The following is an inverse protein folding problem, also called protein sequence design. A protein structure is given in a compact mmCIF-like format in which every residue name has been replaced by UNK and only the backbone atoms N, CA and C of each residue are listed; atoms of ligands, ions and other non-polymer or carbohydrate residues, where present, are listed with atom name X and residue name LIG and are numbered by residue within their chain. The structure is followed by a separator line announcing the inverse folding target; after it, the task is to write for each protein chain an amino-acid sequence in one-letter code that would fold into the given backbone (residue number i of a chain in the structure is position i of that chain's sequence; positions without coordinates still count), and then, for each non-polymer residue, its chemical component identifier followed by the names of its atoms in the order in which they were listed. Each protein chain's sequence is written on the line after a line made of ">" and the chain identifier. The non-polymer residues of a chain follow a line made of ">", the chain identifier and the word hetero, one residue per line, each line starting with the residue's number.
data_IF_873643181112
#
_entry.id   IF_873643181112
#
_cell.length_a   1.000
_cell.length_b   1.000
_cell.length_c   1.000
_cell.angle_alpha   90.00
_cell.angle_beta   90.00
_cell.angle_gamma   90.00
#
_symmetry.space_group_name_H-M   'P 1'
#
loop_
_entity.id
_entity.type
_entity.pdbx_description
1 polymer ?
#
# COMPACT_ATOMS: atom_id res chain seq x y z
N UNK A 1 -21.48 -11.90 -3.10
CA UNK A 1 -20.83 -11.96 -3.83
C UNK A 1 -20.06 -10.23 -4.70
N UNK A 2 -18.92 -9.95 -4.06
CA UNK A 2 -18.44 -8.72 -4.88
C UNK A 2 -18.86 -8.27 -5.90
N UNK A 3 -19.18 -7.13 -6.70
CA UNK A 3 -20.06 -7.04 -7.64
C UNK A 3 -18.50 -6.46 -8.50
N UNK A 4 -18.53 -6.78 -9.20
CA UNK A 4 -17.57 -6.33 -10.85
C UNK A 4 -17.13 -4.83 -11.24
N UNK A 5 -16.46 -4.22 -11.05
CA UNK A 5 -16.24 -3.07 -11.24
C UNK A 5 -15.36 -2.82 -12.62
N UNK A 6 -15.73 -2.35 -13.40
CA UNK A 6 -14.52 -2.32 -14.20
C UNK A 6 -14.25 -0.31 -14.80
N UNK A 7 -13.16 0.26 -13.93
CA UNK A 7 -12.77 1.75 -14.21
C UNK A 7 -11.88 1.73 -15.53
N UNK A 8 -12.55 3.13 -16.46
CA UNK A 8 -11.38 3.11 -17.92
C UNK A 8 -11.38 4.92 -17.45
N UNK A 9 -10.04 5.21 -17.27
CA UNK A 9 -9.22 6.15 -16.54
C UNK A 9 -9.00 7.37 -18.16
N UNK A 10 -9.20 8.09 -18.38
CA UNK A 10 -9.08 8.75 -19.61
C UNK A 10 -9.23 10.30 -19.47
N UNK A 11 -8.39 11.23 -20.17
CA UNK A 11 -8.67 12.80 -19.87
C UNK A 11 -7.27 13.63 -20.40
N UNK A 12 -7.34 14.82 -19.97
CA UNK A 12 -5.86 15.83 -20.40
C UNK A 12 -5.04 15.60 -19.91
N UNK A 13 -4.03 15.32 -20.44
CA UNK A 13 -2.36 15.35 -20.05
C UNK A 13 -2.13 16.36 -18.93
N UNK A 14 -1.52 15.94 -18.15
CA UNK A 14 -1.32 16.47 -16.89
C UNK A 14 -2.59 16.95 -16.03
N UNK A 15 -3.74 16.06 -15.84
CA UNK A 15 -5.28 16.58 -15.29
C UNK A 15 -4.86 15.39 -14.16
N UNK A 16 -4.20 14.95 -14.10
CA UNK A 16 -3.60 13.73 -12.70
C UNK A 16 -4.17 12.29 -12.77
N UNK A 17 -4.10 12.05 -13.79
CA UNK A 17 -4.42 10.46 -14.23
C UNK A 17 -3.29 9.96 -13.67
N UNK A 18 -2.58 9.82 -13.44
CA UNK A 18 -1.15 8.69 -12.61
C UNK A 18 -1.79 9.06 -10.94
N UNK A 19 -2.24 10.20 -10.63
CA UNK A 19 -2.00 10.19 -8.99
C UNK A 19 -3.50 9.29 -9.16
N UNK A 20 -4.43 9.85 -9.79
CA UNK A 20 -5.94 8.98 -9.46
C UNK A 20 -5.84 7.32 -9.90
N UNK A 21 -4.50 6.75 -10.79
CA UNK A 21 -4.31 5.62 -10.56
C UNK A 21 -3.75 5.13 -9.33
N UNK A 22 -2.87 5.41 -8.82
CA UNK A 22 -1.76 5.06 -7.39
C UNK A 22 -2.94 5.03 -6.74
N UNK A 23 -4.02 5.78 -6.63
CA UNK A 23 -5.20 5.97 -5.39
C UNK A 23 -6.04 4.55 -5.32
N UNK A 24 -6.41 4.55 -7.01
CA UNK A 24 -7.12 3.31 -7.09
C UNK A 24 -6.15 1.76 -6.94
N UNK A 25 -4.97 1.54 -7.12
CA UNK A 25 -4.51 0.72 -6.59
C UNK A 25 -4.35 0.55 -5.23
N UNK A 26 -3.98 1.50 -4.05
CA UNK A 26 -4.14 1.64 -2.74
C UNK A 26 -5.42 1.19 -2.34
N UNK A 27 -6.73 1.62 -2.90
CA UNK A 27 -8.19 0.93 -2.73
C UNK A 27 -8.07 -0.73 -3.02
N UNK A 28 -7.03 -1.03 -4.07
CA UNK A 28 -7.10 -2.65 -4.05
C UNK A 28 -7.52 -3.00 -5.60
N UNK A 29 -7.89 -1.50 -6.46
CA UNK A 29 -7.92 -2.16 -7.71
C UNK A 29 -6.86 -2.77 -8.03
N UNK A 30 -7.47 -3.65 -9.59
CA UNK A 30 -5.86 -4.55 -9.78
C UNK A 30 -5.58 -2.96 -11.56
N UNK A 31 -4.55 -1.99 -11.52
CA UNK A 31 -4.90 -1.52 -12.88
C UNK A 31 -3.51 -1.78 -14.09
N UNK A 32 -3.99 -1.63 -14.88
CA UNK A 32 -3.22 -0.96 -16.12
C UNK A 32 -3.14 0.05 -16.87
N UNK A 33 -2.17 0.59 -16.91
CA UNK A 33 -1.16 1.38 -16.99
C UNK A 33 -1.13 1.67 -18.77
N UNK A 34 -1.81 2.62 -19.51
CA UNK A 34 -1.13 2.94 -20.81
C UNK A 34 -2.13 2.34 -22.00
N UNK A 35 -3.11 1.14 -21.71
CA UNK A 35 -3.80 -0.01 -22.58
C UNK A 35 -4.24 0.64 -23.63
N UNK A 36 -3.70 0.13 -25.10
CA UNK A 36 -4.16 0.16 -25.90
C UNK A 36 -5.54 0.32 -26.22
N UNK A 37 -6.72 1.00 -26.70
CA UNK A 37 -7.87 0.78 -26.86
C UNK A 37 -8.24 -0.80 -27.36
N UNK A 38 -7.75 -0.59 -28.15
CA UNK A 38 -8.06 -2.33 -29.06
C UNK A 38 -8.07 -3.44 -27.90
N UNK A 39 -7.97 -3.40 -27.10
CA UNK A 39 -7.38 -4.70 -26.24
C UNK A 39 -8.26 -4.37 -24.73
N UNK A 40 -9.09 -3.27 -24.76
CA UNK A 40 -9.64 -2.32 -23.35
C UNK A 40 -11.09 -3.49 -23.54
N UNK A 41 -11.68 -3.63 -24.50
CA UNK A 41 -12.82 -4.91 -24.39
C UNK A 41 -12.30 -5.95 -24.77
N UNK A 42 -11.73 -6.50 -24.96
CA UNK A 42 -11.24 -7.90 -24.32
C UNK A 42 -10.80 -7.90 -23.41
N UNK A 43 -9.96 -7.11 -22.85
CA UNK A 43 -9.15 -7.52 -21.51
C UNK A 43 -10.43 -7.14 -20.34
N UNK A 44 -11.62 -6.57 -20.62
CA UNK A 44 -12.67 -6.15 -19.42
C UNK A 44 -13.18 -7.59 -19.84
N UNK A 45 -13.80 -8.40 -20.79
CA UNK A 45 -14.42 -9.92 -20.61
C UNK A 45 -13.46 -10.67 -19.97
N UNK A 46 -12.06 -10.77 -19.90
CA UNK A 46 -11.41 -11.42 -19.41
C UNK A 46 -11.41 -11.49 -18.40
N UNK A 47 -11.38 -10.37 -17.50
CA UNK A 47 -11.58 -10.39 -16.22
C UNK A 47 -13.21 -10.36 -16.12
N UNK A 48 -13.83 -10.08 -16.51
CA UNK A 48 -15.67 -10.55 -15.69
C UNK A 48 -15.85 -12.02 -16.10
N UNK A 49 -14.95 -12.71 -16.88
CA UNK A 49 -15.60 -14.43 -16.74
C UNK A 49 -14.64 -15.14 -15.96
N UNK A 50 -13.50 -14.27 -15.50
CA UNK A 50 -12.41 -14.90 -14.20
C UNK A 50 -13.48 -15.11 -13.32
N UNK A 51 -13.02 -16.57 -12.71
CA UNK A 51 -13.07 -16.74 -11.19
C UNK A 51 -12.42 -16.13 -10.01
N UNK A 52 -11.02 -15.56 -10.63
CA UNK A 52 -10.11 -15.00 -9.57
C UNK A 52 -10.82 -13.89 -8.70
N UNK A 53 -10.31 -12.96 -8.06
CA UNK A 53 -10.44 -12.45 -7.01
C UNK A 53 -10.32 -11.07 -7.48
N UNK A 54 -9.78 -10.97 -8.49
CA UNK A 54 -9.67 -9.57 -9.77
C UNK A 54 -11.09 -9.41 -9.93
N UNK A 55 -12.01 -8.10 -8.44
CA UNK A 55 -13.39 -8.18 -9.41
C UNK A 55 -13.56 -6.26 -9.49
N UNK A 56 -12.59 -6.02 -8.79
CA UNK A 56 -12.15 -4.50 -9.59
C UNK A 56 -10.53 -3.89 -10.11
N UNK A 57 -11.22 -3.30 -11.52
CA UNK A 57 -10.34 -3.45 -12.63
C UNK A 57 -10.23 -1.59 -12.57
N UNK A 58 -9.08 -1.17 -12.75
CA UNK A 58 -8.73 -0.03 -13.39
C UNK A 58 -8.03 0.46 -14.47
N UNK A 59 -8.39 0.66 -15.94
CA UNK A 59 -7.36 0.57 -16.94
C UNK A 59 -7.26 2.10 -17.30
N UNK A 60 -6.37 2.78 -17.75
CA UNK A 60 -5.99 4.38 -18.47
C UNK A 60 -5.40 3.95 -19.64
N UNK A 61 -6.32 4.85 -20.16
CA UNK A 61 -5.85 4.60 -21.86
C UNK A 61 -5.49 6.08 -22.02
N UNK A 62 -4.65 6.83 -22.74
CA UNK A 62 -4.27 8.20 -22.94
C UNK A 62 -4.30 8.62 -24.36
N UNK A 63 -3.76 9.60 -24.71
CA UNK A 63 -3.36 10.34 -26.06
C UNK A 63 -2.04 9.88 -26.78
N UNK A 64 -1.20 9.62 -25.37
CA UNK A 64 0.29 8.79 -25.90
C UNK A 64 0.17 7.85 -26.65
N UNK A 65 -0.97 7.06 -26.24
CA UNK A 65 -1.10 6.00 -27.61
C UNK A 65 -1.12 6.21 -29.02
N UNK A 66 -1.11 7.39 -29.55
CA UNK A 66 -0.98 7.66 -30.77
C UNK A 66 -2.24 7.74 -31.99
N UNK A 67 -2.27 6.97 -32.68
CA UNK A 67 -3.47 6.98 -33.37
C UNK A 67 -3.90 5.90 -33.09
N UNK A 68 -3.44 4.56 -32.16
CA UNK A 68 -4.59 4.04 -31.52
C UNK A 68 -5.40 4.38 -30.38
N UNK A 69 -5.37 5.79 -29.92
CA UNK A 69 -6.70 6.47 -29.23
C UNK A 69 -7.62 6.50 -29.65
N UNK A 70 -7.57 6.94 -31.18
CA UNK A 70 -8.63 7.09 -32.21
C UNK A 70 -10.07 5.68 -31.76
N UNK A 71 -9.00 4.85 -31.35
CA UNK A 71 -10.43 3.30 -31.08
C UNK A 71 -10.90 3.86 -29.95
N UNK A 72 -10.68 4.45 -28.73
CA UNK A 72 -11.28 4.22 -27.70
C UNK A 72 -12.82 4.62 -27.85
N UNK A 73 -13.26 5.23 -28.75
CA UNK A 73 -15.12 5.37 -28.71
C UNK A 73 -15.85 3.83 -28.98
N UNK A 74 -14.96 2.95 -30.20
CA UNK A 74 -15.24 1.47 -30.52
C UNK A 74 -15.07 1.05 -29.36
N UNK A 75 -13.79 1.01 -28.83
CA UNK A 75 -14.01 -0.10 -27.49
C UNK A 75 -15.34 0.45 -26.12
N UNK A 76 -15.54 1.62 -25.83
CA UNK A 76 -16.52 1.87 -25.24
C UNK A 76 -18.11 1.16 -26.17
N UNK A 77 -18.08 0.99 -27.36
CA UNK A 77 -19.40 0.95 -27.91
C UNK A 77 -19.08 -0.75 -27.62
N UNK A 78 -17.89 -1.44 -27.96
CA UNK A 78 -17.90 -2.51 -27.69
C UNK A 78 -17.94 -3.55 -26.40
N UNK A 79 -17.75 -2.78 -25.79
CA UNK A 79 -18.74 -3.25 -23.81
C UNK A 79 -19.59 -2.95 -24.08
N UNK A 80 -20.59 -1.75 -24.21
CA UNK A 80 -21.57 -1.80 -24.21
C UNK A 80 -22.50 -3.09 -24.78
N UNK A 81 -22.13 -3.21 -26.21
CA UNK A 81 -22.74 -4.55 -26.64
C UNK A 81 -22.45 -5.83 -26.37
N UNK A 82 -21.55 -6.05 -25.59
CA UNK A 82 -21.08 -6.91 -24.58
C UNK A 82 -21.46 -7.33 -23.20
N UNK A 83 -22.31 -5.81 -22.79
CA UNK A 83 -22.81 -5.97 -21.87
C UNK A 83 -21.88 -5.60 -20.18
N UNK A 84 -20.87 -5.85 -20.84
CA UNK A 84 -20.08 -5.59 -19.32
C UNK A 84 -20.02 -4.94 -18.98
N UNK A 85 -20.25 -4.85 -17.24
CA UNK A 85 -20.38 -3.48 -16.51
C UNK A 85 -19.48 -2.75 -16.22
N UNK A 86 -19.05 -1.26 -16.98
CA UNK A 86 -17.70 -0.37 -16.82
C UNK A 86 -18.63 1.36 -16.46
N UNK A 87 -17.57 1.85 -16.41
CA UNK A 87 -17.50 3.23 -16.21
C UNK A 87 -16.36 3.90 -16.31
N UNK A 88 -17.08 5.23 -17.32
CA UNK A 88 -15.63 5.91 -17.84
C UNK A 88 -15.58 7.58 -17.03
N UNK A 89 -14.57 6.99 -16.43
CA UNK A 89 -13.69 8.58 -16.21
C UNK A 89 -12.60 9.85 -16.25
N UNK A 90 -13.80 11.12 -16.91
CA UNK A 90 -12.51 12.03 -17.36
C UNK A 90 -11.95 12.74 -16.47
N UNK A 91 -10.84 12.94 -16.41
CA UNK A 91 -9.75 13.64 -15.63
C UNK A 91 -9.46 15.01 -16.84
N UNK A 92 -10.06 16.39 -16.37
CA UNK A 92 -9.88 17.60 -16.79
C UNK A 92 -9.16 18.67 -16.04
N UNK A 93 -8.86 19.52 -16.68
CA UNK A 93 -7.96 20.76 -16.05
C UNK A 93 -8.39 22.21 -16.23
N UNK A 94 -8.28 22.96 -16.09
CA UNK A 94 -8.57 24.43 -16.91
C UNK A 94 -7.11 24.44 -17.63
N UNK A 95 -7.06 25.29 -19.18
CA UNK A 95 -5.65 25.32 -19.91
C UNK A 95 -4.53 26.68 -18.99
N UNK A 96 -4.91 26.40 -18.03
CA UNK A 96 -4.13 27.56 -17.16
C UNK A 96 -3.42 26.76 -16.46
N UNK A 97 -4.36 26.14 -15.35
CA UNK A 97 -3.72 24.62 -14.79
C UNK A 97 -2.73 23.66 -15.37
N UNK A 98 -3.22 23.58 -16.39
CA UNK A 98 -2.82 22.65 -17.52
C UNK A 98 -0.83 22.98 -17.90
N UNK A 99 -1.20 24.40 -18.48
CA UNK A 99 -0.06 25.26 -18.14
C UNK A 99 0.93 25.00 -17.62
N UNK A 100 0.60 25.66 -16.30
CA UNK A 100 1.81 25.61 -15.15
C UNK A 100 1.85 24.60 -14.64
N UNK A 101 1.04 23.54 -14.61
CA UNK A 101 1.90 21.75 -14.04
C UNK A 101 2.95 21.45 -15.36
N UNK A 102 2.53 21.69 -16.73
CA UNK A 102 4.08 21.58 -17.34
C UNK A 102 4.94 22.62 -16.75
N UNK A 103 4.73 23.69 -17.17
CA UNK A 103 6.29 24.29 -16.41
C UNK A 103 6.70 23.74 -15.48
N UNK A 104 5.95 23.45 -14.38
CA UNK A 104 6.50 23.29 -13.12
C UNK A 104 7.09 21.74 -12.82
N UNK A 105 6.69 20.66 -13.71
CA UNK A 105 7.44 19.47 -13.63
C UNK A 105 8.58 19.33 -14.92
N UNK A 106 8.62 20.43 -15.24
CA UNK A 106 9.56 20.55 -17.05
C UNK A 106 9.45 19.37 -17.85
N UNK A 107 8.00 18.91 -17.94
CA UNK A 107 7.72 17.82 -19.29
C UNK A 107 7.37 18.29 -20.17
N UNK A 108 7.43 17.37 -21.79
CA UNK A 108 6.90 18.00 -22.79
C UNK A 108 5.69 17.56 -22.62
N UNK A 109 4.34 18.28 -23.53
CA UNK A 109 3.41 17.98 -23.31
C UNK A 109 3.04 17.01 -25.28
N UNK A 110 2.13 15.72 -24.84
CA UNK A 110 2.85 14.82 -25.89
C UNK A 110 2.54 15.41 -27.52
N UNK A 111 1.22 16.45 -27.50
CA UNK A 111 1.12 16.87 -29.07
C UNK A 111 1.88 18.03 -29.20
N UNK A 112 2.58 18.90 -27.92
CA UNK A 112 3.35 20.16 -28.46
C UNK A 112 4.95 19.91 -28.33
N UNK A 113 5.43 19.01 -29.40
CA UNK A 113 7.08 18.51 -29.57
C UNK A 113 7.32 19.79 -30.48
N UNK A 114 6.43 20.71 -31.29
CA UNK A 114 7.23 21.28 -32.26
C UNK A 114 6.14 22.65 -31.84
N UNK A 115 5.13 22.60 -31.05
CA UNK A 115 4.46 23.85 -31.03
C UNK A 115 4.27 24.14 -29.53
N UNK A 116 4.10 25.80 -28.89
CA UNK A 116 3.74 26.14 -27.59
C UNK A 116 2.83 24.85 -26.39
N UNK A 117 2.97 24.65 -25.54
CA UNK A 117 2.16 23.69 -24.79
C UNK A 117 0.80 24.62 -24.69
N UNK A 118 0.08 25.37 -24.69
CA UNK A 118 -1.24 25.88 -24.73
C UNK A 118 -1.74 25.52 -26.10
N UNK A 119 -0.89 25.45 -27.27
CA UNK A 119 -1.49 24.84 -28.72
C UNK A 119 -1.69 23.25 -28.96
N UNK A 120 -0.84 22.87 -27.56
CA UNK A 120 -0.84 20.97 -27.87
C UNK A 120 -1.88 20.90 -26.54
N UNK A 121 -2.31 21.89 -25.83
CA UNK A 121 -3.66 21.62 -24.86
C UNK A 121 -4.96 21.76 -25.98
N UNK A 122 -4.99 22.88 -26.15
CA UNK A 122 -6.24 23.04 -27.07
C UNK A 122 -6.18 22.22 -28.44
N UNK A 123 -5.41 21.60 -29.07
CA UNK A 123 -5.65 20.48 -29.84
C UNK A 123 -6.27 19.23 -29.19
N UNK A 124 -5.46 18.66 -28.15
CA UNK A 124 -6.04 17.92 -27.03
C UNK A 124 -7.15 17.75 -26.83
N UNK A 125 -7.51 18.66 -26.32
CA UNK A 125 -9.06 18.75 -25.92
C UNK A 125 -10.01 19.06 -27.26
N UNK A 126 -9.76 19.31 -28.19
CA UNK A 126 -10.63 19.11 -29.56
C UNK A 126 -10.73 17.27 -29.89
N UNK A 127 -9.25 16.64 -29.84
CA UNK A 127 -9.74 15.50 -30.22
C UNK A 127 -10.48 14.48 -28.80
N UNK A 128 -10.00 14.87 -27.78
CA UNK A 128 -11.20 14.20 -26.43
C UNK A 128 -12.45 14.76 -26.24
N UNK A 129 -12.53 15.64 -26.83
CA UNK A 129 -14.05 16.14 -27.22
C UNK A 129 -15.28 15.04 -27.27
N UNK A 130 -15.26 14.19 -27.99
CA UNK A 130 -15.89 12.72 -28.11
C UNK A 130 -15.93 11.97 -27.15
N UNK A 131 -14.48 11.52 -26.51
CA UNK A 131 -14.82 10.75 -25.13
C UNK A 131 -15.24 11.22 -24.19
N UNK A 132 -14.78 12.98 -23.78
CA UNK A 132 -15.53 13.20 -23.14
C UNK A 132 -16.95 13.62 -22.57
N UNK A 133 -17.76 13.36 -24.19
CA UNK A 133 -19.43 13.79 -23.86
C UNK A 133 -19.68 12.28 -23.64
N UNK A 134 -19.05 10.60 -23.76
CA UNK A 134 -19.22 9.73 -23.62
C UNK A 134 -18.59 9.34 -21.83
N UNK A 135 -17.92 9.74 -21.45
CA UNK A 135 -17.54 10.51 -19.61
C UNK A 135 -18.80 9.65 -19.17
N UNK A 136 -18.96 8.77 -17.76
CA UNK A 136 -20.09 8.25 -16.81
C UNK A 136 -19.87 9.76 -15.65
N UNK A 137 -18.31 9.92 -15.84
CA UNK A 137 -17.98 10.72 -14.87
C UNK A 137 -17.16 12.14 -15.40
N UNK A 138 -17.14 13.26 -14.95
CA UNK A 138 -16.04 14.09 -15.17
C UNK A 138 -15.65 14.79 -13.90
N UNK A 139 -14.33 14.55 -13.94
CA UNK A 139 -13.46 15.23 -12.48
C UNK A 139 -12.81 16.45 -13.56
N UNK A 140 -12.77 17.10 -12.85
CA UNK A 140 -12.22 18.83 -12.72
C UNK A 140 -11.22 18.92 -11.74
N UNK A 141 -9.86 18.54 -12.18
CA UNK A 141 -9.26 18.80 -11.10
C UNK A 141 -8.26 20.18 -10.86
N UNK A 142 -9.06 21.06 -11.59
CA UNK A 142 -8.48 22.80 -11.36
C UNK A 142 -7.50 23.09 -10.32
N UNK A 143 -8.81 23.19 -9.18
CA UNK A 143 -8.27 23.58 -8.03
C UNK A 143 -7.84 22.25 -6.85
N UNK A 144 -7.98 21.25 -7.26
CA UNK A 144 -8.13 20.22 -6.24
C UNK A 144 -6.25 19.86 -5.93
N UNK A 145 -5.98 19.81 -5.28
CA UNK A 145 -5.25 19.15 -3.74
C UNK A 145 -5.29 17.69 -4.14
N UNK A 146 -4.12 17.16 -3.87
CA UNK A 146 -3.59 15.44 -3.45
C UNK A 146 -4.81 15.21 -2.46
N UNK A 147 -5.28 16.03 -1.73
CA UNK A 147 -5.92 15.63 -0.52
C UNK A 147 -7.69 15.35 -0.79
N UNK A 148 -7.50 16.53 -1.44
CA UNK A 148 -9.44 16.99 -1.72
C UNK A 148 -9.69 15.83 -2.81
N UNK A 149 -8.62 14.90 -4.01
CA UNK A 149 -8.69 13.99 -5.07
C UNK A 149 -8.78 12.41 -4.08
N UNK A 150 -8.47 12.75 -2.91
CA UNK A 150 -7.89 11.32 -2.07
C UNK A 150 -9.66 11.33 -1.12
N UNK A 151 -9.89 12.34 -1.19
CA UNK A 151 -11.28 12.24 -0.02
C UNK A 151 -12.44 12.15 -1.26
N UNK A 152 -12.21 12.31 -2.51
CA UNK A 152 -13.25 12.16 -3.43
C UNK A 152 -13.10 10.79 -3.84
N UNK A 153 -12.31 10.35 -4.27
CA UNK A 153 -12.06 8.90 -4.25
C UNK A 153 -12.54 7.84 -3.80
N UNK A 154 -12.17 8.44 -2.22
CA UNK A 154 -12.87 7.16 -0.98
C UNK A 154 -14.50 7.80 -1.22
N UNK A 155 -14.75 8.40 -1.05
CA UNK A 155 -16.57 8.52 -1.27
C UNK A 155 -16.93 8.09 -2.64
N UNK A 156 -16.19 7.91 -3.19
CA UNK A 156 -17.00 7.27 -4.99
C UNK A 156 -16.54 5.60 -5.04
N UNK A 157 -14.98 5.55 -4.92
CA UNK A 157 -14.07 4.32 -5.18
C UNK A 157 -14.39 3.13 -4.15
N UNK A 158 -14.37 3.89 -2.87
CA UNK A 158 -13.94 3.26 -1.81
C UNK A 158 -15.14 2.62 -0.91
N UNK A 159 -15.66 1.42 -1.73
CA UNK A 159 -16.15 0.18 -1.44
C UNK A 159 -15.74 -0.95 -1.71
N UNK A 160 -14.60 -0.96 -1.78
CA UNK A 160 -13.55 -2.06 -1.97
C UNK A 160 -13.23 -2.00 -0.60
N UNK A 161 -14.32 -3.02 -0.09
CA UNK A 161 -14.65 -3.37 1.58
C UNK A 161 -12.67 -3.81 2.32
N UNK A 162 -11.34 -3.44 2.36
CA UNK A 162 -11.05 -3.60 2.94
C UNK A 162 -10.20 -2.62 3.62
N UNK A 163 -10.27 -2.22 4.42
CA UNK A 163 -9.00 -1.53 5.45
C UNK A 163 -8.55 -2.51 4.93
N UNK A 164 -7.32 -2.13 4.36
CA UNK A 164 -5.93 -3.30 3.92
C UNK A 164 -5.50 -3.14 5.69
N UNK A 165 -5.77 -4.15 6.12
CA UNK A 165 -5.09 -4.77 7.43
C UNK A 165 -3.63 -4.60 7.24
N UNK A 166 -3.52 -3.33 8.07
CA UNK A 166 -1.78 -2.82 7.91
C UNK A 166 -1.20 -4.40 8.32
N UNK A 167 -0.44 -4.92 7.73
CA UNK A 167 0.76 -6.04 8.28
C UNK A 167 1.59 -5.79 9.08
N UNK A 168 1.51 -6.45 10.02
CA UNK A 168 2.68 -6.05 11.37
C UNK A 168 3.32 -6.62 10.97
N UNK A 169 4.84 -6.78 10.90
CA UNK A 169 6.34 -7.71 11.73
C UNK A 169 6.70 -7.20 12.83
N UNK A 170 6.47 -7.62 13.94
CA UNK A 170 7.52 -7.92 14.88
C UNK A 170 8.42 -8.77 15.07
N UNK A 171 9.85 -8.39 15.34
CA UNK A 171 10.74 -9.34 15.07
C UNK A 171 11.81 -9.30 16.03
N UNK A 172 12.38 -9.89 16.41
CA UNK A 172 13.82 -10.04 17.45
C UNK A 172 15.39 -10.07 16.77
N UNK A 173 15.61 -9.51 16.98
CA UNK A 173 17.07 -9.50 16.42
C UNK A 173 18.54 -9.03 17.72
N UNK A 174 19.52 -9.34 17.56
CA UNK A 174 21.11 -9.71 18.17
C UNK A 174 22.08 -8.06 17.90
N UNK A 175 22.43 -7.34 18.55
CA UNK A 175 22.81 -6.34 18.13
C UNK A 175 24.38 -6.33 17.77
N UNK A 176 24.38 -7.34 17.94
CA UNK A 176 26.19 -8.11 17.85
C UNK A 176 26.23 -8.58 16.52
N UNK A 177 24.45 -9.15 15.70
CA UNK A 177 24.93 -9.14 14.33
C UNK A 177 24.18 -7.94 12.97
N UNK A 178 24.44 -6.52 13.54
CA UNK A 178 23.57 -5.56 13.13
C UNK A 178 22.87 -4.91 13.00
N UNK A 179 22.08 -3.46 13.54
CA UNK A 179 20.53 -3.30 13.24
C UNK A 179 19.78 -3.45 11.90
N UNK A 180 18.66 -3.64 12.04
CA UNK A 180 18.35 -3.93 10.99
C UNK A 180 17.76 -2.58 10.09
N UNK A 181 17.81 -3.01 8.58
CA UNK A 181 17.54 -1.48 7.80
C UNK A 181 16.07 -0.79 6.93
N UNK A 182 15.19 -1.81 7.21
CA UNK A 182 13.91 -2.42 6.91
C UNK A 182 12.99 -1.94 8.46
N UNK A 183 13.82 -1.97 9.37
CA UNK A 183 12.88 -1.53 10.39
C UNK A 183 11.82 -0.03 10.58
N UNK A 184 11.01 0.03 11.28
CA UNK A 184 10.39 1.45 11.41
C UNK A 184 10.66 1.54 12.18
N UNK A 185 10.64 0.89 13.29
CA UNK A 185 10.91 1.08 14.68
C UNK A 185 11.92 0.14 15.62
N UNK A 186 12.93 0.59 15.78
CA UNK A 186 13.91 -0.34 16.83
C UNK A 186 14.19 -0.31 18.18
N UNK A 187 13.83 -0.91 19.26
CA UNK A 187 13.83 -1.03 20.11
C UNK A 187 15.02 -1.51 20.87
N UNK A 188 15.56 -0.70 22.07
CA UNK A 188 16.67 -1.73 22.55
C UNK A 188 16.31 -2.48 23.99
N UNK A 189 16.25 -3.58 24.36
CA UNK A 189 15.62 -4.11 25.25
C UNK A 189 16.86 -4.86 26.43
N UNK A 190 18.16 -4.11 25.84
CA UNK A 190 18.94 -4.57 26.73
C UNK A 190 19.40 -4.28 28.31
N UNK A 191 18.69 -3.21 28.63
CA UNK A 191 18.47 -3.28 30.15
C UNK A 191 17.64 -4.02 31.14
N UNK A 192 16.54 -5.17 30.26
CA UNK A 192 16.37 -6.05 31.33
C UNK A 192 16.67 -7.24 31.80
N UNK A 193 16.76 -7.73 32.36
CA UNK A 193 17.55 -8.72 33.19
C UNK A 193 17.90 -9.71 31.88
N UNK A 194 19.48 -10.54 32.55
CA UNK A 194 19.84 -11.03 31.02
C UNK A 194 19.90 -12.68 31.59
N UNK A 195 19.08 -13.58 31.07
CA UNK A 195 19.01 -15.06 31.43
C UNK A 195 20.52 -15.30 30.99
N UNK A 196 21.56 -14.64 30.30
CA UNK A 196 22.92 -15.35 29.92
C UNK A 196 24.11 -15.79 31.10
N UNK A 197 23.40 -14.78 32.45
CA UNK A 197 24.27 -15.04 33.51
C UNK A 197 23.58 -16.10 34.36
N UNK A 198 22.45 -16.91 34.30
CA UNK A 198 21.91 -17.85 35.18
C UNK A 198 22.50 -19.59 33.92
N UNK A 199 23.39 -19.73 34.53
CA UNK A 199 23.79 -20.82 33.63
C UNK A 199 23.23 -22.34 33.17
N UNK A 200 21.83 -22.60 33.53
CA UNK A 200 20.57 -23.10 33.27
C UNK A 200 19.90 -22.46 31.96
N UNK A 201 20.02 -20.97 31.93
CA UNK A 201 19.21 -20.43 31.07
C UNK A 201 20.49 -20.12 29.70
N UNK A 202 21.69 -19.99 29.70
CA UNK A 202 22.77 -19.55 28.75
C UNK A 202 22.11 -19.62 27.66
N UNK A 203 21.85 -21.04 27.40
CA UNK A 203 21.51 -21.53 26.21
C UNK A 203 20.02 -21.82 25.78
N UNK A 204 19.25 -21.56 26.11
CA UNK A 204 17.98 -21.43 26.23
C UNK A 204 17.07 -20.40 25.51
N UNK A 205 16.41 -20.02 25.02
CA UNK A 205 15.76 -19.15 24.43
C UNK A 205 14.51 -18.20 25.23
N UNK A 206 14.33 -17.37 24.64
CA UNK A 206 13.00 -16.59 25.43
C UNK A 206 11.76 -16.62 25.09
N UNK A 207 11.46 -17.67 24.70
CA UNK A 207 10.62 -18.51 24.40
C UNK A 207 10.07 -19.41 25.25
N UNK A 208 11.19 -20.25 25.75
CA UNK A 208 10.72 -20.94 26.73
C UNK A 208 10.63 -20.53 28.29
N UNK A 209 9.30 -21.35 28.68
CA UNK A 209 8.47 -20.42 29.82
C UNK A 209 9.29 -20.22 31.17
N UNK A 210 10.52 -20.89 31.45
CA UNK A 210 11.42 -20.46 32.69
C UNK A 210 12.29 -19.33 32.26
N UNK A 211 12.92 -19.07 31.17
CA UNK A 211 13.13 -18.03 30.59
C UNK A 211 12.65 -16.82 30.60
N UNK A 212 11.15 -16.96 29.98
CA UNK A 212 10.40 -15.79 30.01
C UNK A 212 9.76 -15.34 31.59
N UNK A 213 9.64 -16.21 32.69
CA UNK A 213 9.39 -16.37 33.32
C UNK A 213 10.57 -15.94 34.66
N UNK A 214 11.61 -16.07 34.26
CA UNK A 214 12.96 -15.29 34.66
C UNK A 214 12.46 -13.78 34.35
N UNK A 215 12.22 -13.23 33.15
CA UNK A 215 12.65 -12.40 32.56
C UNK A 215 11.85 -11.33 32.98
N UNK A 216 10.34 -11.74 32.88
CA UNK A 216 8.59 -11.28 33.66
C UNK A 216 8.73 -10.86 34.83
N UNK A 217 9.81 -11.61 35.81
CA UNK A 217 9.71 -11.43 37.30
C UNK A 217 10.14 -9.82 38.01
N UNK A 218 10.84 -9.57 36.97
CA UNK A 218 11.47 -8.13 37.35
C UNK A 218 10.44 -7.12 37.04
N UNK A 219 10.17 -6.11 38.28
CA UNK A 219 9.70 -5.14 38.14
C UNK A 219 9.78 -3.86 36.85
N UNK A 220 11.03 -3.94 36.55
CA UNK A 220 11.35 -3.07 35.43
C UNK A 220 10.65 -3.79 34.54
N UNK A 221 10.84 -4.89 33.73
CA UNK A 221 10.40 -5.62 32.98
C UNK A 221 8.67 -5.68 32.83
N UNK A 222 7.88 -5.77 33.86
CA UNK A 222 6.31 -5.37 33.81
C UNK A 222 6.04 -3.79 33.26
N UNK A 223 6.87 -3.34 34.03
CA UNK A 223 6.13 -1.82 33.88
C UNK A 223 6.98 -1.39 32.40
N UNK A 224 8.04 -1.75 31.78
CA UNK A 224 8.30 -1.75 30.22
C UNK A 224 7.49 -2.22 29.21
N UNK A 225 7.02 -3.48 29.50
CA UNK A 225 6.11 -4.03 28.88
C UNK A 225 4.58 -3.46 28.84
N UNK A 226 4.20 -2.62 29.82
CA UNK A 226 2.93 -1.95 30.09
C UNK A 226 2.91 -1.00 29.16
N UNK A 227 4.15 0.23 29.54
CA UNK A 227 4.41 0.95 28.37
C UNK A 227 4.43 0.68 27.45
N UNK A 228 5.41 -0.03 26.58
CA UNK A 228 5.59 -0.86 25.39
C UNK A 228 3.98 -1.08 24.82
N UNK A 229 3.38 -1.82 25.21
CA UNK A 229 2.05 -2.26 24.69
C UNK A 229 0.76 -1.26 24.69
N UNK A 230 0.98 -0.12 25.20
CA UNK A 230 -0.07 0.69 25.29
C UNK A 230 0.68 1.63 24.04
N UNK A 231 1.84 2.16 23.78
CA UNK A 231 2.51 3.43 23.04
C UNK A 231 2.41 2.27 21.62
N UNK A 232 3.13 1.08 21.49
CA UNK A 232 2.86 0.39 20.31
C UNK A 232 1.26 0.40 19.75
N UNK A 233 0.17 -0.04 20.81
CA UNK A 233 -1.30 0.34 20.10
C UNK A 233 -1.63 1.43 19.61
N UNK A 234 -1.05 2.93 20.36
CA UNK A 234 -1.53 4.40 19.54
C UNK A 234 -0.90 3.80 18.41
N UNK A 235 0.72 4.03 18.33
CA UNK A 235 1.02 4.59 16.90
C UNK A 235 0.79 3.22 16.29
N UNK A 236 0.88 2.35 16.11
CA UNK A 236 0.13 1.00 14.85
C UNK A 236 -1.36 1.81 14.31
N UNK A 237 -1.96 2.62 15.34
CA UNK A 237 -3.60 2.94 15.16
C UNK A 237 -3.76 3.83 14.00
N UNK A 238 -2.49 4.83 14.52
CA UNK A 238 -1.86 6.16 14.01
C UNK A 238 -1.54 5.91 11.95
N UNK A 239 -0.64 4.89 12.18
CA UNK A 239 -0.55 4.62 11.01
C UNK A 239 -0.70 4.14 10.06
N UNK A 240 -2.06 3.27 10.16
CA UNK A 240 -2.98 2.11 10.10
C UNK A 240 -4.40 3.52 9.37
N UNK A 241 -4.44 3.99 10.34
CA UNK A 241 -5.72 5.36 9.67
C UNK A 241 -5.15 6.50 8.90
N UNK A 242 -3.78 6.44 8.91
CA UNK A 242 -2.78 7.38 7.65
C UNK A 242 -2.55 6.61 6.47
N UNK A 243 -3.18 5.41 6.12
CA UNK A 243 -2.96 3.87 5.05
C UNK A 243 -1.89 3.71 4.84
N UNK A 244 -0.75 3.40 6.05
CA UNK A 244 0.55 2.53 5.98
C UNK A 244 0.12 1.28 6.04
N UNK A 245 0.59 0.47 4.99
CA UNK A 245 0.32 -1.20 4.65
C UNK A 245 1.24 -1.93 5.16
N UNK A 246 2.46 -1.71 5.70
CA UNK A 246 3.44 -2.17 6.37
C UNK A 246 3.88 -1.46 7.70
N UNK A 247 4.21 -2.25 8.73
CA UNK A 247 4.50 -1.73 9.97
C UNK A 247 6.09 -2.61 10.40
N UNK A 248 7.05 -2.65 10.54
CA UNK A 248 8.33 -3.61 10.98
C UNK A 248 8.58 -2.79 12.53
N UNK A 249 8.58 -3.63 13.22
CA UNK A 249 9.18 -3.55 14.82
C UNK A 249 10.17 -4.47 14.75
N UNK A 250 11.22 -3.90 14.95
CA UNK A 250 12.10 -4.51 15.67
C UNK A 250 13.03 -4.30 17.31
N UNK A 251 12.76 -5.67 17.85
CA UNK A 251 13.32 -5.75 19.55
C UNK A 251 14.81 -6.39 18.98
N UNK A 252 15.73 -5.20 20.09
CA UNK A 252 17.09 -5.82 19.78
C UNK A 252 17.33 -6.03 21.42
N UNK A 253 18.74 -7.19 21.53
CA UNK A 253 19.16 -7.29 22.74
C UNK A 253 20.74 -7.75 22.23
N UNK A 254 21.70 -8.39 23.13
CA UNK A 254 22.88 -8.50 22.68
C UNK A 254 23.09 -9.39 21.58
N UNK A 255 22.38 -10.43 21.95
CA UNK A 255 22.54 -11.64 20.95
C UNK A 255 21.32 -12.15 20.70
N UNK A 256 20.28 -11.51 20.66
CA UNK A 256 19.28 -12.23 19.73
C UNK A 256 18.39 -12.82 20.14
N UNK A 257 18.35 -13.79 21.72
CA UNK A 257 17.95 -15.25 22.24
C UNK A 257 17.10 -15.22 23.32
N UNK A 258 17.47 -14.05 23.98
CA UNK A 258 16.93 -13.74 25.50
C UNK A 258 15.57 -13.24 25.57
N UNK A 259 16.12 -11.89 25.99
CA UNK A 259 15.34 -10.57 26.26
C UNK A 259 14.22 -10.43 24.91
N UNK A 260 14.72 -10.18 23.75
CA UNK A 260 14.69 -9.73 22.19
C UNK A 260 13.33 -10.53 22.05
N UNK A 261 13.60 -11.78 21.89
CA UNK A 261 12.75 -13.09 21.82
C UNK A 261 11.68 -13.06 22.57
N UNK A 262 11.96 -13.02 24.31
CA UNK A 262 10.65 -12.99 24.97
C UNK A 262 10.06 -11.88 24.46
N UNK A 263 10.31 -9.97 24.52
CA UNK A 263 9.67 -8.68 24.32
C UNK A 263 8.81 -9.23 23.04
N UNK A 264 9.30 -9.53 22.09
CA UNK A 264 8.93 -9.91 20.57
C UNK A 264 7.95 -10.79 20.69
N UNK A 265 7.65 -11.82 21.33
CA UNK A 265 6.46 -12.92 21.42
C UNK A 265 5.35 -12.50 22.02
N UNK A 266 5.73 -11.52 23.51
CA UNK A 266 4.57 -10.85 23.88
C UNK A 266 3.98 -9.74 23.60
N UNK A 267 4.41 -8.65 22.69
CA UNK A 267 4.32 -7.93 21.87
C UNK A 267 3.56 -8.19 20.61
N UNK A 268 4.18 -9.51 19.80
CA UNK A 268 3.24 -9.98 19.14
C UNK A 268 1.83 -10.47 19.47
N UNK A 269 1.75 -11.13 20.46
CA UNK A 269 0.65 -11.55 21.36
C UNK A 269 -0.45 -10.65 21.77
N UNK A 270 -0.02 -9.26 21.83
CA UNK A 270 -0.49 -8.61 22.48
C UNK A 270 -1.02 -7.64 21.04
N UNK A 271 -0.57 -7.64 20.20
CA UNK A 271 -1.01 -7.01 18.54
C UNK A 271 -1.67 -7.40 17.96
N UNK A 272 -1.72 -9.28 17.86
CA UNK A 272 -2.69 -10.16 17.74
C UNK A 272 -4.36 -10.01 17.64
N UNK A 273 -3.99 -9.42 19.32
CA UNK A 273 -5.75 -9.22 19.56
C UNK A 273 -6.49 -8.41 19.28
N UNK A 274 -5.67 -7.37 18.41
CA UNK A 274 -6.16 -5.90 18.13
C UNK A 274 -6.20 -6.16 16.66
N UNK A 275 -5.50 -6.80 15.92
CA UNK A 275 -5.01 -6.64 14.78
C UNK A 275 -4.73 -8.18 13.53
N UNK A 276 -5.51 -8.53 12.22
CA UNK A 276 -5.48 -9.57 11.90
C UNK A 276 -4.44 -9.82 11.48
N UNK A 277 -3.16 -9.30 10.48
CA UNK A 277 -2.31 -9.45 10.18
C UNK A 277 -0.86 -8.72 10.84
N UNK A 278 -0.87 -9.98 12.10
CA UNK A 278 0.87 -9.53 12.84
C UNK A 278 1.24 -11.29 12.65
N UNK A 279 2.59 -10.74 12.01
CA UNK A 279 3.91 -11.85 12.04
C UNK A 279 5.02 -11.57 13.31
N UNK A 280 5.20 -12.87 13.55
CA UNK A 280 6.50 -12.37 14.44
C UNK A 280 7.65 -13.64 14.51
N UNK A 281 8.63 -13.11 13.91
CA UNK A 281 9.80 -13.78 13.98
C UNK A 281 11.07 -13.56 14.60
N UNK A 282 12.08 -14.16 13.84
CA UNK A 282 13.46 -14.25 15.01
C UNK A 282 14.54 -14.42 14.47
N UNK A 283 14.95 -12.94 13.49
CA UNK A 283 16.31 -12.76 12.68
C UNK A 283 17.46 -13.52 13.11
N UNK A 284 18.19 -13.41 14.21
CA UNK A 284 19.27 -14.08 14.59
C UNK A 284 19.33 -15.48 15.72
N UNK A 285 18.03 -16.15 15.76
CA UNK A 285 18.24 -17.28 16.63
C UNK A 285 19.03 -18.42 16.14
N UNK A 286 19.00 -18.61 14.91
CA UNK A 286 19.46 -19.71 14.59
C UNK A 286 21.18 -19.56 14.31
N UNK A 287 21.58 -18.44 14.91
CA UNK A 287 23.21 -17.90 14.52
C UNK A 287 23.52 -18.21 16.38
N UNK A 288 23.20 -18.55 16.98
CA UNK A 288 23.02 -18.68 18.39
C UNK A 288 23.28 -20.28 18.20
N UNK A 289 24.01 -20.84 19.44
CA UNK A 289 23.85 -22.12 20.44
C UNK A 289 22.80 -22.28 21.16
N UNK A 290 22.14 -22.92 20.66
CA UNK A 290 20.58 -23.29 21.52
C UNK A 290 20.63 -24.63 21.92
N UNK A 291 20.58 -25.25 23.00
CA UNK A 291 20.12 -26.48 23.34
C UNK A 291 18.47 -26.52 23.74
N UNK A 292 17.66 -25.70 24.15
CA UNK A 292 16.25 -25.49 24.62
C UNK A 292 15.53 -24.40 24.21
N UNK A 293 14.04 -24.71 23.13
CA UNK A 293 13.37 -23.97 22.73
C UNK A 293 11.83 -24.19 23.11
N UNK A 294 10.90 -23.65 22.90
CA UNK A 294 9.52 -23.76 23.42
C UNK A 294 9.25 -24.72 22.53
N UNK A 295 9.58 -25.28 20.91
CA UNK A 295 9.35 -25.98 20.27
C UNK A 295 9.66 -27.70 20.15
N UNK A 296 10.68 -27.74 21.37
CA UNK A 296 11.49 -28.78 21.39
C UNK A 296 10.82 -29.66 22.41
N UNK A 297 9.60 -30.16 21.82
CA UNK A 297 8.77 -31.16 22.35
C UNK A 297 9.25 -33.40 22.42
#
# INVERSE_FOLDING_TARGET
>A
MERFRFVIITGMSGAGKTNFMQKLEDMGYYYVDNLPPVLIARFADLCWKSTSNTRHVAVVSDIRGGSFFDALPQALDELNKRGIPHEVVFLEASDEALVRRYMETRRQHPLAKTMRIQEGIEAERKILAGVRAQADVIIDTTAMKPADLQEYMGSRFGAVDKKRDMQITVFSFGFKYGIPIDADMVIDVRFLPNPFYVEEYKHWTGRVPEVAAYIEKSPVTKEFKRKLFNFMGFIVDQFRDRGKTQFTIAIGCTGGMHRSVFVTEKLGAHLKEKHAHVNVEHRDLHRNRIVRDADDK
#
